data_IF_955689432875
#
_entry.id   IF_955689432875
#
_cell.length_a   1.000
_cell.length_b   1.000
_cell.length_c   1.000
_cell.angle_alpha   90.00
_cell.angle_beta   90.00
_cell.angle_gamma   90.00
#
_symmetry.space_group_name_H-M   'P 1'
#
loop_
_entity.id
_entity.type
_entity.pdbx_description
1 polymer ?
#
# COMPACT_ATOMS: atom_id res chain seq x y z
N UNK A 1 4.67 31.61 4.92
CA UNK A 1 3.75 30.18 5.09
C UNK A 1 4.75 29.53 5.21
N UNK A 2 4.64 28.10 6.07
CA UNK A 2 5.27 26.75 5.95
C UNK A 2 4.70 26.12 4.99
N UNK A 3 5.95 25.87 4.47
CA UNK A 3 5.59 24.51 3.13
C UNK A 3 5.09 22.87 3.70
N UNK A 4 4.04 22.59 3.15
CA UNK A 4 3.83 21.50 3.71
C UNK A 4 4.21 20.55 2.78
N UNK A 5 4.69 18.88 3.54
CA UNK A 5 5.29 17.79 2.53
C UNK A 5 4.16 16.63 2.79
N UNK A 6 3.64 16.68 1.82
CA UNK A 6 2.45 14.96 1.77
C UNK A 6 3.64 14.03 1.83
N UNK A 7 3.80 13.07 2.86
CA UNK A 7 4.27 11.64 2.91
C UNK A 7 2.82 10.31 3.17
N UNK A 8 3.16 9.35 2.25
CA UNK A 8 2.17 8.14 2.22
C UNK A 8 3.17 7.37 2.91
N UNK A 9 2.62 6.75 3.78
CA UNK A 9 3.40 5.06 4.60
C UNK A 9 2.59 4.01 3.98
N UNK A 10 3.34 3.48 2.93
CA UNK A 10 2.58 2.21 2.17
C UNK A 10 3.88 1.22 2.53
N UNK A 11 3.56 1.07 4.04
CA UNK A 11 3.94 -0.44 4.91
C UNK A 11 2.19 -1.33 5.14
N UNK A 12 2.86 -2.69 5.83
CA UNK A 12 1.99 -3.69 6.52
C UNK A 12 1.96 -4.72 5.21
N UNK A 13 1.84 -5.57 6.37
CA UNK A 13 1.71 -7.27 5.81
C UNK A 13 0.34 -7.22 4.96
N UNK A 14 -0.82 -6.62 4.67
CA UNK A 14 -1.78 -6.79 3.98
C UNK A 14 -2.56 -8.14 3.77
N UNK A 15 -2.62 -8.68 5.18
CA UNK A 15 -2.76 -10.28 5.17
C UNK A 15 -4.75 -10.24 5.10
N UNK A 16 -5.40 -9.16 4.93
CA UNK A 16 -6.78 -9.59 4.68
C UNK A 16 -6.95 -9.17 3.08
N UNK A 17 -5.89 -8.88 2.22
CA UNK A 17 -6.09 -8.95 0.74
C UNK A 17 -5.49 -10.36 0.59
N UNK A 18 -4.89 -11.77 1.62
CA UNK A 18 -4.35 -12.50 1.12
C UNK A 18 -5.38 -13.37 -0.26
N UNK A 19 -5.28 -14.31 -1.14
CA UNK A 19 -4.14 -14.55 -1.46
C UNK A 19 -3.31 -13.45 -2.34
N UNK A 20 -4.04 -12.59 -2.17
CA UNK A 20 -3.50 -11.32 -3.70
C UNK A 20 -2.17 -10.64 -2.83
N UNK A 21 -2.13 -10.11 -1.66
CA UNK A 21 -1.32 -9.45 -0.88
C UNK A 21 0.09 -10.57 -0.78
N UNK A 22 1.05 -10.81 -1.19
CA UNK A 22 2.07 -11.76 -0.17
C UNK A 22 3.40 -10.70 0.19
N UNK A 23 4.50 -11.44 0.69
CA UNK A 23 5.84 -10.93 0.99
C UNK A 23 6.29 -10.10 -0.55
N UNK A 24 6.81 -10.79 -1.14
CA UNK A 24 7.34 -10.29 -2.84
C UNK A 24 6.27 -9.49 -3.78
N UNK A 25 4.99 -9.31 -3.26
CA UNK A 25 3.52 -8.59 -3.89
C UNK A 25 2.78 -7.62 -2.92
N UNK A 26 3.53 -6.36 -2.45
CA UNK A 26 2.80 -6.17 -1.40
C UNK A 26 1.48 -5.13 -1.65
N UNK A 27 0.74 -4.90 -0.57
CA UNK A 27 -0.84 -4.73 -0.85
C UNK A 27 -0.89 -2.79 -1.85
N UNK A 28 -0.07 -2.57 -1.44
CA UNK A 28 0.18 -0.86 -2.76
C UNK A 28 0.43 -0.80 -3.40
N UNK A 29 0.94 -2.16 -4.25
CA UNK A 29 1.03 -2.60 -5.84
C UNK A 29 -0.29 -3.31 -6.68
N UNK A 30 -1.35 -3.93 -5.83
CA UNK A 30 -2.41 -4.78 -6.27
C UNK A 30 -3.76 -3.43 -6.60
N UNK A 31 -3.93 -3.86 -8.07
CA UNK A 31 -4.87 -2.90 -8.66
C UNK A 31 -6.58 -3.64 -8.18
N UNK A 32 -7.01 -2.85 -7.14
CA UNK A 32 -8.01 -2.88 -6.61
C UNK A 32 -9.17 -3.54 -7.42
N UNK A 33 -9.57 -2.21 -8.52
CA UNK A 33 -10.61 -1.79 -9.41
C UNK A 33 -10.36 -2.07 -11.27
N UNK A 34 -11.05 -2.34 -12.00
CA UNK A 34 -11.10 -2.72 -13.11
C UNK A 34 -11.16 -0.68 -13.72
#
# INVERSE_FOLDING_TARGET
MATIHPVILSGGAGTRLWPLSRPHYPKQFIALTS
#
